data_IF_027868803203
#
_entry.id   IF_027868803203
#
_cell.length_a   1.000
_cell.length_b   1.000
_cell.length_c   1.000
_cell.angle_alpha   90.00
_cell.angle_beta   90.00
_cell.angle_gamma   90.00
#
_symmetry.space_group_name_H-M   'P 1'
#
loop_
_entity.id
_entity.type
_entity.pdbx_description
1 polymer ?
#
# COMPACT_ATOMS: atom_id res chain seq x y z
N UNK A 1 -1.67 21.03 -7.56
CA UNK A 1 -1.54 20.11 -6.14
C UNK A 1 -0.19 19.02 -6.66
N UNK A 2 1.13 19.51 -5.83
CA UNK A 2 2.14 18.53 -5.95
C UNK A 2 1.30 17.44 -5.21
N UNK A 3 1.15 16.27 -5.78
CA UNK A 3 0.87 15.07 -5.11
C UNK A 3 2.16 14.48 -4.90
N UNK A 4 2.62 15.01 -3.60
CA UNK A 4 3.89 14.82 -2.89
C UNK A 4 3.57 13.09 -2.77
N UNK A 5 4.25 12.05 -3.07
CA UNK A 5 4.02 10.79 -2.50
C UNK A 5 4.22 10.91 -1.36
N UNK A 6 2.87 10.47 -0.43
CA UNK A 6 2.99 9.94 0.87
C UNK A 6 4.16 8.95 1.33
N UNK A 7 5.01 8.89 1.77
CA UNK A 7 5.42 7.63 2.24
C UNK A 7 5.18 6.63 3.24
N UNK A 8 4.50 5.39 3.04
CA UNK A 8 4.44 4.72 3.72
C UNK A 8 4.45 4.23 5.25
N UNK A 9 3.27 4.39 5.77
CA UNK A 9 3.84 3.81 7.11
C UNK A 9 2.49 2.56 7.31
N UNK A 10 3.28 1.56 8.55
CA UNK A 10 2.32 0.55 8.88
C UNK A 10 0.94 1.50 9.35
N UNK A 11 -0.04 0.53 8.95
CA UNK A 11 -1.43 0.77 9.06
C UNK A 11 -1.60 0.92 7.77
N UNK A 12 -1.16 2.17 6.82
CA UNK A 12 -1.79 2.54 5.45
C UNK A 12 -2.53 1.72 4.86
N UNK A 13 -3.26 2.22 3.82
CA UNK A 13 -3.97 0.85 3.20
C UNK A 13 -3.85 1.93 1.96
N UNK A 14 -3.58 1.17 0.36
CA UNK A 14 -3.01 1.59 -0.89
C UNK A 14 -4.22 0.74 -1.74
N UNK A 15 -4.32 1.42 -3.36
CA UNK A 15 -4.99 1.05 -3.88
C UNK A 15 -3.93 0.69 -5.36
N UNK A 16 -3.67 -0.49 -6.04
CA UNK A 16 -2.69 -0.81 -6.86
C UNK A 16 -3.19 -0.14 -8.62
N UNK A 17 -2.44 0.55 -8.70
CA UNK A 17 -2.85 0.93 -10.14
C UNK A 17 -2.33 -0.18 -11.08
N UNK A 18 -1.36 -1.25 -11.00
CA UNK A 18 -1.57 -2.14 -12.01
C UNK A 18 -2.67 -3.34 -12.08
N UNK A 19 -3.47 -3.43 -10.95
CA UNK A 19 -4.84 -4.49 -10.71
C UNK A 19 -5.43 -3.82 -10.04
N UNK A 20 -6.65 -3.27 -11.23
CA UNK A 20 -7.92 -2.39 -10.70
C UNK A 20 -8.62 -2.91 -9.87
N UNK A 21 -9.51 -2.34 -8.61
CA UNK A 21 -9.87 -3.17 -7.43
C UNK A 21 -9.20 -3.61 -6.58
N UNK A 22 -8.35 -3.57 -6.65
CA UNK A 22 -6.99 -4.36 -5.24
C UNK A 22 -6.42 -3.26 -4.56
N UNK A 23 -6.66 -3.52 -3.25
CA UNK A 23 -6.29 -3.40 -2.14
C UNK A 23 -4.90 -4.01 -1.47
N UNK A 24 -4.06 -3.24 -0.98
CA UNK A 24 -3.30 -4.01 0.07
C UNK A 24 -3.21 -2.96 1.12
N UNK A 25 -2.74 -3.15 2.53
CA UNK A 25 -1.98 -2.85 3.37
C UNK A 25 -0.69 -2.82 4.06
N UNK A 26 0.04 -2.10 4.69
CA UNK A 26 1.00 -1.88 5.03
C UNK A 26 1.28 -2.47 6.30
N UNK A 27 1.83 -3.68 6.26
CA UNK A 27 2.19 -4.50 7.79
C UNK A 27 3.63 -3.67 8.16
N UNK A 28 5.06 -3.65 7.62
CA UNK A 28 6.00 -3.02 8.08
C UNK A 28 6.77 -2.18 6.93
N UNK A 29 7.85 -1.31 7.42
CA UNK A 29 8.43 -0.50 6.73
C UNK A 29 9.98 -0.68 7.12
N UNK A 30 11.17 -1.12 6.71
CA UNK A 30 12.11 -1.55 7.18
C UNK A 30 13.38 -1.37 6.49
N UNK A 31 14.55 -1.12 6.03
CA UNK A 31 15.82 -0.73 5.17
C UNK A 31 15.42 -0.48 3.79
N UNK A 32 14.60 0.50 3.75
CA UNK A 32 13.89 1.08 2.22
C UNK A 32 12.92 0.30 1.75
N UNK A 33 12.51 -0.55 2.45
CA UNK A 33 11.30 -1.58 1.98
C UNK A 33 9.91 -1.35 2.79
N UNK A 34 9.01 -1.67 1.80
CA UNK A 34 7.85 -1.83 2.49
C UNK A 34 7.20 -3.22 2.05
N UNK A 35 6.90 -3.84 3.60
CA UNK A 35 6.04 -5.29 3.25
C UNK A 35 4.55 -4.80 3.62
N UNK A 36 4.30 -5.46 2.52
CA UNK A 36 2.40 -5.68 2.53
C UNK A 36 1.74 -6.71 2.23
N UNK A 37 0.19 -6.27 2.53
CA UNK A 37 -0.55 -7.25 2.28
C UNK A 37 -1.71 -7.05 1.48
N UNK A 38 -1.98 -8.46 0.40
CA UNK A 38 -3.11 -8.02 -0.21
C UNK A 38 -4.63 -8.05 0.49
N UNK A 39 -5.66 -7.38 0.23
CA UNK A 39 -6.76 -7.22 1.32
C UNK A 39 -8.26 -7.91 0.29
N UNK A 40 -8.11 -8.77 -0.94
CA UNK A 40 -8.57 -9.45 -1.72
C UNK A 40 -9.72 -10.10 -0.86
N UNK A 41 -10.45 -10.76 -0.56
CA UNK A 41 -11.62 -11.55 -0.59
C UNK A 41 -11.37 -13.31 -0.59
N UNK A 42 -10.53 -13.49 -1.83
CA UNK A 42 -10.22 -14.66 -2.19
C UNK A 42 -9.25 -14.91 -2.69
N UNK A 43 -7.99 -15.67 -1.18
CA UNK A 43 -7.34 -16.78 -1.75
C UNK A 43 -5.62 -15.93 -1.16
N UNK A 44 -4.94 -16.38 -0.36
CA UNK A 44 -4.01 -15.97 0.32
C UNK A 44 -3.53 -14.96 0.11
N UNK A 45 -3.84 -14.14 1.59
CA UNK A 45 -2.84 -13.02 2.37
C UNK A 45 -1.40 -13.42 2.51
N UNK A 46 -0.76 -13.12 0.85
CA UNK A 46 0.81 -13.72 0.96
C UNK A 46 1.10 -11.92 1.29
N UNK A 47 2.04 -11.75 1.92
CA UNK A 47 2.94 -10.19 2.43
C UNK A 47 3.91 -10.73 1.48
N UNK A 48 4.19 -9.41 0.53
CA UNK A 48 4.87 -8.80 -0.31
C UNK A 48 5.88 -8.16 0.20
N UNK A 49 7.28 -8.08 -0.21
CA UNK A 49 8.29 -6.64 0.01
C UNK A 49 8.64 -6.08 -1.46
N UNK A 50 8.66 -4.99 -1.41
CA UNK A 50 9.15 -3.95 -2.71
C UNK A 50 9.77 -2.79 -1.88
N UNK A 51 10.74 -2.05 -2.60
CA UNK A 51 11.11 -1.17 -2.02
C UNK A 51 10.38 0.24 -2.32
N UNK A 52 10.35 1.30 -0.92
CA UNK A 52 9.71 2.18 -0.78
C UNK A 52 9.39 2.96 -2.42
N UNK A 53 10.57 3.18 -3.44
CA UNK A 53 10.97 4.29 -4.37
C UNK A 53 9.75 3.29 -5.72
N UNK A 54 9.73 1.88 -5.18
CA UNK A 54 8.47 0.98 -6.05
C UNK A 54 7.34 1.27 -5.84
N UNK A 55 7.09 0.62 -4.02
CA UNK A 55 5.74 0.94 -3.66
C UNK A 55 5.13 1.94 -4.00
N UNK A 56 5.45 2.88 -4.07
CA UNK A 56 4.65 4.64 -3.74
C UNK A 56 4.54 4.86 -5.65
N UNK A 57 5.51 3.54 -6.81
CA UNK A 57 5.16 3.85 -7.91
C UNK A 57 3.66 3.81 -8.78
N UNK A 58 3.59 2.10 -7.61
CA UNK A 58 2.71 1.23 -7.99
C UNK A 58 0.97 1.35 -7.61
N UNK A 59 1.28 2.22 -6.14
CA UNK A 59 0.05 2.50 -5.12
C UNK A 59 0.14 4.01 -4.62
N UNK A 60 -1.39 3.50 -4.94
CA UNK A 60 -1.72 5.04 -4.68
C UNK A 60 -2.20 5.02 -3.02
N UNK A 61 -2.24 5.86 -2.39
CA UNK A 61 -2.30 6.06 -1.15
C UNK A 61 -4.23 6.31 -0.87
N UNK A 62 -4.77 5.44 0.16
CA UNK A 62 -6.40 5.99 -0.01
C UNK A 62 -6.24 6.37 1.48
N UNK A 63 -6.54 7.65 0.85
CA UNK A 63 -7.41 8.19 2.10
C UNK A 63 -8.23 7.17 2.80
N UNK A 64 -7.48 7.14 4.60
CA UNK A 64 -8.64 6.92 5.28
C UNK A 64 -9.35 7.90 5.78
N UNK A 65 -10.81 7.98 5.57
CA UNK A 65 -12.12 8.81 5.74
C UNK A 65 -11.96 8.25 6.92
N UNK A 66 -11.60 10.05 7.62
CA UNK A 66 -11.83 9.50 9.61
C UNK A 66 -13.18 8.87 9.50
N UNK A 67 -13.96 7.45 9.87
CA UNK A 67 -15.11 7.66 10.33
C UNK A 67 -15.33 8.50 11.38
N UNK A 68 -16.24 9.44 11.11
CA UNK A 68 -17.04 10.05 11.72
C UNK A 68 -18.01 9.79 12.67
#
# INVERSE_FOLDING_TARGET
MENIPKLPVVGDKYRSVLHPGAHCKVINVFDGQVLFQWLEQNAFIQEHSLPIKRFVTIFQFCEAKPEV
#
